data_IF_516685208153
#
_entry.id   IF_516685208153
#
_cell.length_a   1.000
_cell.length_b   1.000
_cell.length_c   1.000
_cell.angle_alpha   90.00
_cell.angle_beta   90.00
_cell.angle_gamma   90.00
#
_symmetry.space_group_name_H-M   'P 1'
#
loop_
_entity.id
_entity.type
_entity.pdbx_description
1 polymer ?
#
# COMPACT_ATOMS: atom_id res chain seq x y z
N UNK A 1 11.15 0.96 -6.17
CA UNK A 1 10.22 1.74 -5.86
C UNK A 1 9.01 1.22 -4.98
N UNK A 2 9.12 1.02 -3.70
CA UNK A 2 8.22 1.13 -3.39
C UNK A 2 6.39 2.31 -3.42
N UNK A 3 5.03 1.57 -3.70
CA UNK A 3 4.38 2.95 -3.49
C UNK A 3 4.27 3.82 -2.13
N UNK A 4 5.23 4.60 -2.51
CA UNK A 4 5.36 5.30 -1.07
C UNK A 4 4.40 6.43 -1.42
N UNK A 5 4.02 6.68 0.28
CA UNK A 5 2.92 7.85 0.36
C UNK A 5 2.90 9.18 -0.37
N UNK A 6 1.91 9.85 -0.52
CA UNK A 6 1.78 11.14 -1.03
C UNK A 6 2.04 12.58 -0.38
N UNK A 7 2.32 11.81 0.83
CA UNK A 7 2.33 12.65 2.47
C UNK A 7 3.60 12.80 2.31
N UNK A 8 4.95 12.45 2.06
CA UNK A 8 6.36 12.51 1.80
C UNK A 8 6.23 13.83 1.04
N UNK A 9 5.97 14.75 0.60
CA UNK A 9 6.09 15.67 -0.78
C UNK A 9 5.82 17.01 0.70
N UNK A 10 4.98 17.09 1.72
CA UNK A 10 4.30 17.52 2.70
C UNK A 10 5.71 17.95 3.37
N UNK A 11 6.93 17.33 3.29
CA UNK A 11 7.91 17.57 4.30
C UNK A 11 8.78 18.79 3.76
N UNK A 12 8.66 19.18 2.81
CA UNK A 12 9.00 20.35 2.27
C UNK A 12 8.47 21.30 1.76
N UNK A 13 6.44 20.91 1.74
CA UNK A 13 5.60 21.92 1.34
C UNK A 13 4.96 22.44 2.28
N UNK A 14 5.50 22.16 3.66
CA UNK A 14 4.56 22.87 4.88
C UNK A 14 4.86 24.12 5.25
N UNK A 15 6.33 24.38 4.86
CA UNK A 15 6.51 25.61 5.02
C UNK A 15 6.53 26.90 4.10
N UNK A 16 5.44 26.03 2.79
CA UNK A 16 5.06 26.90 1.85
C UNK A 16 3.82 26.67 1.81
N UNK A 17 2.68 27.47 2.75
CA UNK A 17 1.17 27.60 2.93
C UNK A 17 0.34 27.44 1.39
N UNK A 18 0.81 29.11 0.23
CA UNK A 18 -0.11 28.58 -0.80
C UNK A 18 0.22 27.32 -1.72
N UNK A 19 1.66 26.91 -1.56
CA UNK A 19 2.07 25.63 -2.47
C UNK A 19 1.29 24.46 -1.73
N UNK A 20 1.21 24.29 -0.98
CA UNK A 20 0.50 22.82 -0.20
C UNK A 20 -0.63 22.95 -0.69
N UNK A 21 -1.69 24.29 -0.34
CA UNK A 21 -3.03 24.42 -0.66
C UNK A 21 -3.19 23.80 -2.41
N UNK A 22 -2.56 24.43 -2.83
CA UNK A 22 -2.14 24.37 -4.60
C UNK A 22 -2.12 22.25 -4.70
N UNK A 23 -0.92 21.77 -4.21
CA UNK A 23 -0.74 20.18 -4.50
C UNK A 23 -2.41 19.67 -3.30
N UNK A 24 -2.58 19.82 -2.76
CA UNK A 24 -3.57 19.64 -2.00
C UNK A 24 -4.89 19.15 -3.03
N UNK A 25 -5.12 20.67 -3.74
CA UNK A 25 -6.31 20.31 -4.88
C UNK A 25 -6.23 19.56 -6.07
N UNK A 26 -4.60 19.69 -6.27
CA UNK A 26 -4.59 19.10 -7.91
C UNK A 26 -3.62 17.78 -8.10
N UNK A 27 -2.98 17.38 -6.65
CA UNK A 27 -2.12 16.38 -6.75
C UNK A 27 -2.56 15.19 -5.51
N UNK A 28 -3.30 15.64 -4.67
CA UNK A 28 -3.86 14.34 -3.72
C UNK A 28 -4.49 13.65 -4.55
N UNK A 29 -4.43 12.28 -4.17
CA UNK A 29 -5.25 11.23 -4.62
C UNK A 29 -6.19 11.36 -4.20
N UNK A 30 -7.32 10.84 -4.97
CA UNK A 30 -8.95 10.75 -5.06
C UNK A 30 -9.29 9.95 -3.79
N UNK A 31 -10.29 9.75 -3.03
CA UNK A 31 -10.59 8.89 -2.11
C UNK A 31 -11.52 7.99 -3.28
N UNK A 32 -10.78 7.01 -2.78
CA UNK A 32 -12.16 5.19 -3.96
C UNK A 32 -12.81 4.97 -3.32
N UNK A 33 -13.73 3.92 -3.32
CA UNK A 33 -14.45 3.15 -2.94
C UNK A 33 -14.09 1.89 -3.07
N UNK A 34 -13.96 1.46 -4.44
CA UNK A 34 -13.10 0.29 -4.96
C UNK A 34 -11.35 0.42 -6.05
N UNK A 35 -10.92 -0.86 -5.92
CA UNK A 35 -9.85 -0.61 -6.88
C UNK A 35 -8.98 -1.52 -6.38
N UNK A 36 -7.81 -1.97 -7.07
CA UNK A 36 -6.50 -2.31 -6.46
C UNK A 36 -5.77 -1.41 -5.34
N UNK A 37 -5.76 -0.23 -5.50
CA UNK A 37 -4.61 1.12 -4.99
C UNK A 37 -5.40 0.71 -3.50
N UNK A 38 -6.55 0.52 -2.83
CA UNK A 38 -7.30 0.17 -1.57
C UNK A 38 -6.70 -1.17 -0.93
N UNK A 39 -6.16 -2.38 -1.57
CA UNK A 39 -5.28 -3.29 -1.20
C UNK A 39 -4.30 -3.76 -0.96
N UNK A 40 -3.68 -2.84 0.29
CA UNK A 40 -2.17 -2.92 0.52
C UNK A 40 -2.09 -4.46 1.43
N UNK A 41 -0.74 -5.14 1.56
CA UNK A 41 -0.55 -6.11 1.79
C UNK A 41 -0.06 -5.35 3.39
N UNK A 42 -0.21 -6.27 4.06
CA UNK A 42 -0.60 -5.39 5.94
C UNK A 42 1.00 -5.32 6.49
N UNK A 43 2.01 -6.26 5.89
CA UNK A 43 3.37 -6.33 6.34
C UNK A 43 4.14 -5.54 5.33
N UNK A 44 4.31 -4.91 3.93
CA UNK A 44 5.10 -4.36 3.58
C UNK A 44 4.10 -3.44 2.91
N UNK A 45 3.20 -3.11 2.67
CA UNK A 45 2.62 -1.95 2.28
C UNK A 45 2.42 -2.23 0.59
N UNK A 46 2.36 -3.00 -0.13
CA UNK A 46 2.49 -3.48 -1.58
C UNK A 46 1.24 -3.99 -1.99
N UNK A 47 0.63 -2.94 -2.96
CA UNK A 47 -0.51 -3.40 -3.51
C UNK A 47 -0.15 -4.92 -4.79
N UNK A 48 0.94 -4.49 -5.90
CA UNK A 48 1.05 -6.15 -6.29
C UNK A 48 1.06 -7.11 -5.97
N UNK A 49 0.38 -7.82 -6.65
CA UNK A 49 0.42 -9.61 -6.60
C UNK A 49 -0.21 -9.66 -4.71
N UNK A 50 -1.34 -8.93 -4.52
CA UNK A 50 -1.99 -9.29 -3.55
C UNK A 50 -2.98 -10.60 -3.63
N UNK A 51 -2.49 -11.76 -2.54
CA UNK A 51 -3.25 -12.66 -2.05
C UNK A 51 -5.10 -11.92 -2.08
N UNK A 52 -6.22 -12.84 -2.56
CA UNK A 52 -7.53 -11.98 -2.00
C UNK A 52 -8.21 -13.25 -1.15
N UNK A 53 -7.74 -14.51 -1.72
CA UNK A 53 -8.67 -15.42 -0.64
C UNK A 53 -8.33 -15.74 0.58
N UNK A 54 -9.03 -16.32 1.67
CA UNK A 54 -8.93 -16.40 2.47
C UNK A 54 -9.08 -14.90 3.66
N UNK A 55 -8.84 -14.12 3.28
CA UNK A 55 -8.67 -13.07 3.84
C UNK A 55 -7.28 -12.51 4.53
N UNK A 56 -6.21 -13.04 3.55
CA UNK A 56 -4.59 -13.10 4.47
C UNK A 56 -4.16 -11.64 4.15
N UNK A 57 -5.18 -10.30 3.31
CA UNK A 57 -3.95 -10.04 3.16
C UNK A 57 -3.03 -9.41 3.07
N UNK A 58 -2.49 -10.36 2.51
CA UNK A 58 -0.68 -10.34 2.10
C UNK A 58 -0.54 -10.40 0.47
N UNK A 59 0.43 -9.71 0.32
CA UNK A 59 1.44 -10.21 -0.88
C UNK A 59 2.41 -11.58 -0.76
N UNK A 60 2.20 -11.96 -1.97
CA UNK A 60 2.47 -13.32 -2.88
C UNK A 60 4.16 -13.20 -1.70
N UNK A 61 4.88 -12.08 -1.68
CA UNK A 61 6.22 -12.40 -0.97
C UNK A 61 5.98 -12.25 0.17
N UNK A 62 5.86 -11.43 0.91
CA UNK A 62 5.40 -11.34 2.46
C UNK A 62 4.61 -13.61 2.71
N UNK A 63 3.73 -13.61 1.71
CA UNK A 63 2.95 -14.48 2.23
C UNK A 63 4.04 -15.72 1.87
N UNK A 64 4.94 -15.94 1.21
CA UNK A 64 6.10 -17.11 1.06
C UNK A 64 6.68 -16.88 2.36
N UNK A 65 6.97 -16.09 2.84
CA UNK A 65 8.09 -15.86 4.03
C UNK A 65 7.04 -16.43 5.29
N UNK A 66 6.07 -16.41 5.79
CA UNK A 66 5.24 -16.64 6.76
C UNK A 66 4.31 -17.74 6.54
N UNK A 67 4.15 -18.40 5.48
CA UNK A 67 2.93 -19.28 5.08
C UNK A 67 3.62 -20.70 5.38
N UNK A 68 4.95 -21.01 6.23
CA UNK A 68 5.24 -21.81 6.98
C UNK A 68 4.74 -21.88 8.40
N UNK A 69 4.76 -20.85 8.96
CA UNK A 69 4.57 -20.07 10.43
C UNK A 69 2.77 -20.23 10.38
N UNK A 70 2.28 -19.84 9.63
CA UNK A 70 0.61 -20.41 9.30
C UNK A 70 -0.08 -21.41 9.16
N UNK A 71 1.35 -22.24 8.52
CA UNK A 71 0.82 -24.06 9.05
C UNK A 71 0.39 -24.39 7.65
N UNK A 72 0.82 -23.54 6.73
CA UNK A 72 0.89 -24.18 5.05
C UNK A 72 2.11 -25.02 4.92
N UNK A 73 1.83 -26.08 4.40
CA UNK A 73 2.72 -27.65 4.26
C UNK A 73 2.98 -27.63 2.66
N UNK A 74 3.97 -27.29 1.98
CA UNK A 74 3.85 -28.19 1.27
C UNK A 74 4.00 -29.32 0.66
N UNK A 75 3.15 -30.34 0.37
CA UNK A 75 3.06 -31.64 0.03
C UNK A 75 3.38 -31.89 -1.57
N UNK A 76 4.19 -31.35 -2.69
CA UNK A 76 4.23 -31.60 -3.54
C UNK A 76 5.37 -30.18 -4.00
#
# INVERSE_FOLDING_TARGET
MSYSNYEKVFKQLKAKPAKLNKYIKHNKPKERKCGIALRRCQRCGRIRGHIRKYGLDLCRQCFREIATELGFKKYR
#
